data_IF_008305770706
#
_entry.id   IF_008305770706
#
_cell.length_a   1.000
_cell.length_b   1.000
_cell.length_c   1.000
_cell.angle_alpha   90.00
_cell.angle_beta   90.00
_cell.angle_gamma   90.00
#
_symmetry.space_group_name_H-M   'P 1'
#
loop_
_entity.id
_entity.type
_entity.pdbx_description
1 polymer ?
#
# COMPACT_ATOMS: atom_id res chain seq x y z
N UNK A 1 7.28 -20.16 20.26
CA UNK A 1 6.30 -19.93 19.48
C UNK A 1 6.54 -18.43 19.22
N UNK A 2 5.80 -17.80 18.30
CA UNK A 2 6.27 -16.23 18.07
C UNK A 2 4.22 -15.95 18.17
N UNK A 3 4.16 -14.65 19.07
CA UNK A 3 3.00 -14.21 18.87
C UNK A 3 2.02 -13.73 17.34
N UNK A 4 1.31 -13.72 17.83
CA UNK A 4 0.70 -13.39 16.57
C UNK A 4 -0.38 -11.96 16.92
N UNK A 5 0.01 -11.35 17.75
CA UNK A 5 -0.77 -10.34 18.01
C UNK A 5 0.26 -9.11 17.67
N UNK A 6 1.13 -8.69 17.14
CA UNK A 6 1.97 -7.89 16.38
C UNK A 6 2.46 -8.18 15.47
N UNK A 7 3.08 -7.19 14.49
CA UNK A 7 4.44 -7.22 13.27
C UNK A 7 5.01 -6.30 13.50
N UNK A 8 6.56 -5.96 13.61
CA UNK A 8 7.44 -5.00 13.73
C UNK A 8 7.76 -5.15 12.26
N UNK A 9 8.17 -3.52 12.17
CA UNK A 9 9.27 -3.38 11.28
C UNK A 9 9.07 -3.56 9.58
N UNK A 10 7.84 -3.41 9.57
CA UNK A 10 7.56 -4.29 8.37
C UNK A 10 7.81 -2.91 6.85
N UNK A 11 8.85 -3.70 6.17
CA UNK A 11 9.09 -2.42 4.73
C UNK A 11 7.91 -2.49 4.10
N UNK A 12 8.02 -0.92 3.87
CA UNK A 12 6.94 0.07 2.62
C UNK A 12 8.30 0.42 1.90
N UNK A 13 8.93 0.02 0.75
CA UNK A 13 9.54 0.78 -0.04
C UNK A 13 9.35 1.87 -0.86
N UNK A 14 10.07 3.00 -1.09
CA UNK A 14 9.89 3.72 -2.44
C UNK A 14 9.52 3.11 -3.65
N UNK A 15 9.33 3.79 -4.40
CA UNK A 15 9.20 3.43 -5.93
C UNK A 15 10.51 4.42 -6.94
N UNK A 16 10.69 3.74 -8.02
CA UNK A 16 11.53 5.04 -8.70
C UNK A 16 10.94 4.51 -10.20
N UNK A 17 10.17 5.59 -10.76
CA UNK A 17 9.86 5.26 -12.14
C UNK A 17 10.89 5.76 -13.15
N UNK A 18 11.88 4.45 -14.03
CA UNK A 18 12.87 4.79 -14.14
C UNK A 18 12.98 5.41 -15.49
N UNK A 19 11.67 5.50 -16.10
CA UNK A 19 11.21 5.68 -17.46
C UNK A 19 10.25 6.22 -17.32
N UNK A 20 9.40 7.35 -18.25
CA UNK A 20 7.96 7.70 -18.89
C UNK A 20 7.97 7.97 -19.57
N UNK A 21 7.58 7.56 -20.59
CA UNK A 21 7.74 8.14 -22.35
C UNK A 21 6.51 8.04 -23.13
N UNK A 22 6.03 9.11 -23.95
CA UNK A 22 4.61 8.29 -24.65
C UNK A 22 5.38 7.74 -25.78
N UNK A 23 4.93 6.19 -25.99
CA UNK A 23 5.53 5.44 -27.06
C UNK A 23 4.98 5.42 -28.69
N UNK A 24 3.33 6.16 -28.34
CA UNK A 24 2.98 6.76 -29.48
C UNK A 24 1.86 7.47 -29.17
N UNK A 25 1.19 8.51 -29.83
CA UNK A 25 -0.21 9.25 -30.10
C UNK A 25 -0.99 7.90 -31.05
N UNK A 26 -2.28 7.96 -29.99
CA UNK A 26 -3.21 7.21 -30.85
C UNK A 26 -4.04 8.51 -31.62
N UNK A 27 -4.85 7.88 -32.23
CA UNK A 27 -6.18 8.32 -33.05
C UNK A 27 -6.86 9.15 -31.91
N UNK A 28 -7.16 8.68 -30.98
CA UNK A 28 -8.37 8.87 -30.23
C UNK A 28 -7.46 9.93 -29.38
N UNK A 29 -6.30 10.23 -29.45
CA UNK A 29 -5.53 11.81 -28.88
C UNK A 29 -5.35 10.76 -27.00
N UNK A 30 -5.39 9.69 -27.15
CA UNK A 30 -4.73 8.83 -25.76
C UNK A 30 -3.31 8.41 -26.06
N UNK A 31 -2.45 8.59 -24.67
CA UNK A 31 -1.00 8.16 -24.98
C UNK A 31 -0.96 6.82 -24.41
N UNK A 32 -0.21 6.10 -25.12
CA UNK A 32 0.37 4.85 -24.56
C UNK A 32 1.50 5.53 -23.67
N UNK A 33 1.11 4.86 -22.29
CA UNK A 33 2.25 5.04 -21.05
C UNK A 33 3.14 3.73 -21.31
N UNK A 34 4.45 3.85 -20.86
CA UNK A 34 5.08 2.45 -20.89
C UNK A 34 6.14 3.18 -19.39
N UNK A 35 5.71 2.77 -18.55
CA UNK A 35 7.15 2.87 -17.73
C UNK A 35 7.35 1.74 -16.51
N UNK A 36 8.81 1.56 -16.14
CA UNK A 36 9.25 0.73 -15.25
C UNK A 36 9.26 1.04 -13.69
N UNK A 37 8.64 0.64 -12.92
CA UNK A 37 9.07 0.86 -11.65
C UNK A 37 9.82 0.19 -10.79
N UNK A 38 10.52 0.68 -10.43
CA UNK A 38 11.46 -0.37 -9.34
C UNK A 38 11.55 -0.02 -8.14
N UNK A 39 11.10 -1.05 -7.42
CA UNK A 39 11.57 -0.46 -5.70
C UNK A 39 13.01 -0.52 -5.15
N UNK A 40 12.96 1.27 -4.42
CA UNK A 40 14.32 0.99 -3.92
C UNK A 40 14.53 0.57 -2.76
N UNK A 41 15.67 0.80 -1.73
CA UNK A 41 16.06 0.43 -0.48
C UNK A 41 15.61 1.42 0.71
N UNK A 42 15.72 2.81 0.11
CA UNK A 42 14.53 3.31 0.61
C UNK A 42 13.29 3.15 1.48
N UNK A 43 12.89 2.97 2.40
CA UNK A 43 11.60 2.94 3.11
C UNK A 43 11.12 3.51 4.02
N UNK A 44 9.49 2.98 4.08
CA UNK A 44 8.81 3.57 5.69
C UNK A 44 9.14 2.04 6.15
N UNK A 45 9.03 2.16 7.41
CA UNK A 45 8.57 0.91 8.29
C UNK A 45 7.31 1.35 8.99
N UNK A 46 6.33 -0.08 9.28
CA UNK A 46 5.60 0.03 9.94
C UNK A 46 5.27 -0.85 11.12
N UNK A 47 4.66 -0.55 11.96
CA UNK A 47 3.99 -1.85 13.01
C UNK A 47 2.84 -1.68 13.15
N UNK A 48 2.55 -3.24 13.38
CA UNK A 48 1.06 -2.94 13.83
C UNK A 48 0.84 -3.94 14.79
N UNK A 49 0.13 -3.75 15.72
CA UNK A 49 -0.63 -4.42 17.20
C UNK A 49 -2.21 -4.86 17.32
N UNK A 50 -2.29 -5.68 17.37
CA UNK A 50 -4.10 -6.10 17.54
C UNK A 50 -4.32 -5.90 18.51
N UNK A 51 -5.47 -4.91 18.76
CA UNK A 51 -6.11 -4.40 19.38
C UNK A 51 -7.08 -5.17 19.87
N UNK A 52 -7.50 -5.42 21.08
CA UNK A 52 -8.47 -6.24 21.41
C UNK A 52 -9.99 -5.66 21.25
N UNK A 53 -9.99 -3.94 21.39
CA UNK A 53 -10.85 -3.11 21.38
C UNK A 53 -11.21 -3.19 19.77
N UNK A 54 -12.33 -3.05 19.38
CA UNK A 54 -12.06 -2.66 17.25
C UNK A 54 -11.97 -1.00 16.52
N UNK A 55 -11.16 -0.15 17.73
CA UNK A 55 -10.10 0.72 17.46
C UNK A 55 -9.60 0.47 16.05
N UNK A 56 -9.24 1.59 15.47
CA UNK A 56 -7.94 1.72 14.62
C UNK A 56 -7.19 2.68 15.17
N UNK A 57 -6.05 2.69 15.56
CA UNK A 57 -5.49 3.58 15.81
C UNK A 57 -3.89 4.18 15.25
N UNK A 58 -3.58 5.49 14.91
CA UNK A 58 -2.79 6.05 13.67
C UNK A 58 -1.81 5.95 14.69
N UNK A 59 -0.35 6.04 14.73
CA UNK A 59 0.32 6.21 15.46
C UNK A 59 1.82 6.87 15.20
N UNK A 60 2.97 7.67 15.09
CA UNK A 60 3.84 7.87 14.69
C UNK A 60 3.90 8.95 13.34
N UNK A 61 4.68 8.53 12.66
CA UNK A 61 4.21 10.18 11.52
C UNK A 61 3.40 10.15 10.60
N UNK A 62 2.94 11.32 10.60
CA UNK A 62 1.49 11.39 10.08
C UNK A 62 1.59 12.58 9.00
N UNK A 63 1.37 12.59 7.86
CA UNK A 63 1.24 13.64 6.54
C UNK A 63 -0.47 13.68 6.21
N UNK A 64 -0.68 15.03 6.20
CA UNK A 64 -2.28 14.86 6.28
C UNK A 64 -3.05 15.33 7.07
N UNK A 65 -4.10 15.13 6.40
CA UNK A 65 -5.01 14.62 7.87
C UNK A 65 -5.69 13.36 7.86
N UNK A 66 -5.21 13.12 9.01
CA UNK A 66 -5.03 11.56 9.77
C UNK A 66 -6.49 11.18 9.25
N UNK A 67 -7.49 11.55 9.14
CA UNK A 67 -8.93 10.51 8.36
C UNK A 67 -8.58 10.59 7.17
N UNK A 68 -7.76 10.88 6.08
CA UNK A 68 -7.99 10.49 4.73
C UNK A 68 -6.14 9.64 4.65
N UNK A 69 -5.49 9.48 5.33
CA UNK A 69 -4.50 8.39 5.99
C UNK A 69 -4.57 7.20 5.03
N UNK A 70 -3.87 7.07 4.57
CA UNK A 70 -4.22 5.67 3.38
C UNK A 70 -4.12 4.36 4.36
N UNK A 71 -3.49 4.12 5.66
CA UNK A 71 -3.20 3.23 5.96
C UNK A 71 -4.16 3.11 6.84
N UNK A 72 -5.00 3.98 7.63
CA UNK A 72 -6.41 3.75 8.21
C UNK A 72 -7.17 3.33 7.45
N UNK A 73 -7.62 4.13 6.08
CA UNK A 73 -8.37 3.67 4.72
C UNK A 73 -8.16 1.77 4.72
N UNK A 74 -7.47 1.60 4.63
CA UNK A 74 -6.68 -0.11 4.54
C UNK A 74 -6.89 -0.72 5.65
N UNK A 75 -7.02 -0.40 6.69
CA UNK A 75 -7.67 -1.03 8.05
C UNK A 75 -9.42 -0.94 8.04
N UNK A 76 -9.85 -0.18 7.46
CA UNK A 76 -11.26 0.05 7.70
C UNK A 76 -11.72 -0.63 6.18
N UNK A 77 -11.52 -0.31 5.45
CA UNK A 77 -11.77 -1.82 4.02
C UNK A 77 -11.49 -2.77 4.37
N UNK A 78 -10.22 -3.43 4.84
CA UNK A 78 -10.56 -4.55 5.90
C UNK A 78 -11.65 -4.92 6.39
N UNK A 79 -11.44 -4.42 7.80
CA UNK A 79 -12.90 -4.40 8.74
C UNK A 79 -14.22 -4.74 8.33
N UNK A 80 -14.31 -3.30 7.54
CA UNK A 80 -15.77 -3.22 6.65
C UNK A 80 -16.06 -4.39 5.44
N UNK A 81 -15.23 -4.97 5.37
CA UNK A 81 -15.15 -5.77 4.04
C UNK A 81 -15.80 -7.46 4.77
N UNK A 82 -14.66 -7.74 6.12
CA UNK A 82 -14.82 -9.01 6.23
C UNK A 82 -15.30 -8.68 7.77
N UNK A 83 -15.84 -7.93 8.08
CA UNK A 83 -16.35 -7.96 9.58
C UNK A 83 -15.65 -8.27 10.42
N UNK A 84 -14.13 -7.76 10.81
CA UNK A 84 -13.39 -7.76 11.52
C UNK A 84 -13.62 -6.95 13.19
N UNK A 85 -13.83 -7.98 14.27
CA UNK A 85 -14.53 -7.46 15.35
C UNK A 85 -13.04 -6.48 15.92
N UNK A 86 -11.54 -7.09 15.82
CA UNK A 86 -10.84 -6.41 16.80
C UNK A 86 -10.34 -5.29 15.87
N UNK A 87 -9.35 -4.61 16.52
CA UNK A 87 -8.74 -3.30 15.90
C UNK A 87 -7.30 -3.51 15.93
N UNK A 88 -6.38 -2.57 15.38
CA UNK A 88 -5.06 -2.16 15.10
C UNK A 88 -4.36 -1.23 15.61
N UNK A 89 -3.24 -1.22 15.43
CA UNK A 89 -2.72 0.51 16.08
C UNK A 89 -1.45 0.08 14.82
N UNK A 90 -1.70 1.19 14.65
CA UNK A 90 -0.19 1.53 13.27
C UNK A 90 -0.01 2.19 13.70
N UNK A 91 1.67 2.29 13.38
CA UNK A 91 2.63 3.04 13.47
C UNK A 91 3.56 3.09 12.42
N UNK A 92 3.82 4.34 11.69
CA UNK A 92 4.45 4.16 11.06
C UNK A 92 5.52 5.44 10.98
N UNK A 93 6.81 4.98 10.51
CA UNK A 93 8.13 5.90 10.95
C UNK A 93 8.44 6.11 8.94
N UNK A 94 7.85 7.40 8.43
CA UNK A 94 8.31 7.79 7.37
C UNK A 94 9.73 8.02 7.46
N UNK A 95 10.42 7.92 6.07
CA UNK A 95 11.40 8.19 5.46
C UNK A 95 11.70 8.82 4.37
N UNK A 96 10.56 7.88 3.34
CA UNK A 96 10.02 8.39 1.93
C UNK A 96 9.52 9.66 1.89
N UNK A 97 9.87 10.92 1.68
CA UNK A 97 9.61 12.31 0.97
C UNK A 97 8.12 12.22 0.71
N UNK A 98 7.24 12.96 1.43
CA UNK A 98 5.76 13.34 0.71
C UNK A 98 5.68 14.17 -0.49
N UNK A 99 5.32 13.86 -1.41
CA UNK A 99 4.88 14.63 -2.32
C UNK A 99 6.54 14.18 -3.68
N UNK A 100 6.98 13.53 -3.02
CA UNK A 100 8.46 13.41 -4.25
C UNK A 100 8.14 12.43 -5.13
N UNK A 101 6.53 11.96 -5.60
CA UNK A 101 6.31 11.12 -6.75
C UNK A 101 6.99 9.62 -6.55
N UNK A 102 7.35 9.30 -5.32
CA UNK A 102 8.26 7.94 -5.36
C UNK A 102 6.89 6.96 -4.46
N UNK A 103 5.91 7.19 -3.92
CA UNK A 103 4.26 6.13 -3.86
C UNK A 103 4.53 5.70 -2.64
N UNK A 104 5.14 6.82 -1.22
CA UNK A 104 5.28 6.38 -0.04
C UNK A 104 3.37 5.99 0.65
N UNK A 105 2.78 6.96 0.14
CA UNK A 105 1.73 6.55 0.75
C UNK A 105 0.99 5.89 0.76
N UNK A 106 1.31 5.11 -0.88
CA UNK A 106 0.79 4.21 -1.49
C UNK A 106 1.15 2.74 -1.27
N UNK A 107 2.55 2.52 -0.81
CA UNK A 107 3.50 1.75 -0.01
C UNK A 107 3.06 1.00 1.26
N UNK A 108 3.04 2.23 2.17
CA UNK A 108 2.18 1.73 3.26
C UNK A 108 1.35 1.53 3.22
N UNK A 109 0.46 1.65 2.55
CA UNK A 109 -1.51 1.20 2.37
C UNK A 109 -1.15 -0.20 1.94
N UNK A 110 -0.62 -0.54 1.19
CA UNK A 110 0.09 -2.05 0.46
C UNK A 110 0.67 -2.51 1.66
N UNK A 111 1.75 -2.19 2.10
CA UNK A 111 2.12 -2.77 3.75
C UNK A 111 1.45 -3.16 4.51
N UNK A 112 0.06 -1.95 4.97
CA UNK A 112 -1.03 -2.06 5.84
C UNK A 112 -1.74 -3.59 5.16
N UNK A 113 -2.34 -3.37 3.99
CA UNK A 113 -3.35 -4.58 3.72
C UNK A 113 -2.41 -6.12 3.73
N UNK A 114 -1.12 -6.06 3.37
CA UNK A 114 -0.74 -7.28 3.54
C UNK A 114 0.07 -7.58 5.28
N UNK A 115 0.09 -6.82 5.86
CA UNK A 115 0.43 -6.93 7.47
C UNK A 115 -1.03 -7.26 8.08
N UNK A 116 -2.03 -7.10 7.92
CA UNK A 116 -3.24 -7.19 8.58
C UNK A 116 -3.87 -8.38 7.93
N UNK A 117 -3.85 -8.59 6.84
CA UNK A 117 -4.17 -10.35 6.31
C UNK A 117 -3.19 -11.05 6.67
N UNK A 118 -2.26 -10.99 7.88
CA UNK A 118 -1.44 -11.76 8.36
C UNK A 118 -2.19 -11.68 9.98
N UNK A 119 -1.94 -10.52 10.41
CA UNK A 119 -2.35 -10.87 12.22
C UNK A 119 -4.10 -10.28 11.88
N UNK A 120 -4.97 -10.30 11.06
CA UNK A 120 -6.05 -10.85 11.45
C UNK A 120 -6.68 -12.09 10.81
N UNK A 121 -5.46 -13.09 10.42
CA UNK A 121 -5.61 -14.35 10.06
C UNK A 121 -6.63 -14.31 8.46
N UNK A 122 -6.88 -13.57 8.01
CA UNK A 122 -7.85 -13.63 6.37
C UNK A 122 -7.54 -14.57 5.64
N UNK A 123 -6.10 -14.72 5.37
CA UNK A 123 -5.59 -15.45 4.35
C UNK A 123 -6.29 -15.11 2.89
N UNK A 124 -6.49 -13.72 2.50
CA UNK A 124 -6.66 -13.46 1.69
C UNK A 124 -5.42 -13.97 0.55
N UNK A 125 -5.50 -14.48 -1.04
CA UNK A 125 -4.85 -14.19 -2.02
C UNK A 125 -4.64 -12.80 -2.37
N UNK A 126 -2.60 -13.19 -2.59
CA UNK A 126 -2.24 -11.66 -2.89
C UNK A 126 -3.61 -10.61 -4.31
N UNK A 127 -3.89 -11.70 -5.32
CA UNK A 127 -4.62 -10.81 -5.81
C UNK A 127 -5.82 -10.55 -5.50
N UNK A 128 -6.78 -10.92 -4.22
CA UNK A 128 -7.72 -10.42 -3.73
C UNK A 128 -7.43 -9.06 -3.16
N UNK A 129 -6.25 -9.08 -2.33
CA UNK A 129 -5.68 -7.81 -2.04
C UNK A 129 -4.89 -6.36 -2.66
N UNK A 130 -4.79 -7.30 -3.96
CA UNK A 130 -4.99 -6.06 -5.10
C UNK A 130 -6.12 -5.72 -5.62
N UNK A 131 -6.90 -6.61 -6.03
CA UNK A 131 -8.42 -6.14 -6.05
C UNK A 131 -8.46 -4.57 -4.95
N UNK A 132 -8.56 -5.19 -3.87
CA UNK A 132 -9.00 -4.10 -2.41
C UNK A 132 -8.00 -2.84 -2.48
N UNK A 133 -6.39 -3.30 -2.62
CA UNK A 133 -5.80 -1.86 -2.87
C UNK A 133 -6.53 -1.19 -4.05
N UNK A 134 -6.25 -1.43 -5.49
CA UNK A 134 -7.03 -0.05 -6.24
C UNK A 134 -7.82 0.23 -6.08
N UNK A 135 -8.45 0.25 -5.00
CA UNK A 135 -9.80 0.93 -4.18
C UNK A 135 -8.94 1.70 -3.49
N UNK A 136 -7.95 1.83 -2.84
CA UNK A 136 -7.40 2.67 -2.21
C UNK A 136 -6.11 3.98 -2.83
N UNK A 137 -6.03 3.38 -4.25
CA UNK A 137 -4.78 4.23 -5.03
C UNK A 137 -4.81 3.25 -6.31
N UNK A 138 -4.15 3.98 -7.15
CA UNK A 138 -3.59 3.27 -8.62
C UNK A 138 -2.34 1.94 -8.44
N UNK A 139 -1.35 2.88 -7.72
CA UNK A 139 -0.14 2.47 -7.46
C UNK A 139 -0.20 1.14 -6.21
N UNK A 140 -1.10 1.24 -5.55
CA UNK A 140 -1.34 0.27 -4.54
C UNK A 140 -0.99 -1.29 -5.20
N UNK A 141 -1.56 -1.58 -6.09
CA UNK A 141 -1.08 -2.99 -6.33
C UNK A 141 0.20 -3.56 -6.86
N UNK A 142 1.01 -2.42 -7.41
CA UNK A 142 2.47 -2.74 -7.64
C UNK A 142 3.14 -2.86 -6.29
N UNK A 143 2.78 -2.44 -4.85
CA UNK A 143 3.79 -2.94 -3.90
C UNK A 143 3.28 -3.93 -3.56
N UNK A 144 1.89 -4.45 -3.29
CA UNK A 144 1.53 -5.67 -2.80
C UNK A 144 2.52 -6.69 -3.72
N UNK A 145 2.27 -6.57 -4.94
CA UNK A 145 3.58 -7.47 -5.64
C UNK A 145 4.58 -7.70 -5.11
N UNK A 146 5.71 -6.61 -4.50
CA UNK A 146 6.30 -6.28 -3.93
C UNK A 146 7.82 -6.47 -5.26
N UNK A 147 7.32 -6.17 -6.17
CA UNK A 147 8.32 -6.02 -6.80
C UNK A 147 8.51 -5.03 -8.32
N UNK A 148 9.18 -5.77 -9.37
CA UNK A 148 9.58 -4.81 -10.19
C UNK A 148 8.06 -4.86 -11.38
N UNK A 149 7.52 -3.75 -11.99
CA UNK A 149 6.44 -3.74 -12.75
C UNK A 149 6.73 -3.17 -14.20
N UNK A 150 6.42 -3.52 -15.03
CA UNK A 150 5.89 -2.75 -16.54
C UNK A 150 4.39 -2.66 -16.35
N UNK A 151 4.50 -0.94 -16.49
CA UNK A 151 3.17 -1.01 -16.44
C UNK A 151 2.39 0.25 -17.50
N UNK A 152 1.59 -0.30 -18.14
CA UNK A 152 1.23 0.19 -19.37
C UNK A 152 -0.27 0.72 -19.19
N UNK A 153 -0.53 1.45 -20.32
CA UNK A 153 -2.10 2.46 -19.92
C UNK A 153 -2.08 3.32 -18.92
N UNK A 154 -3.42 3.15 -18.34
CA UNK A 154 -3.53 4.13 -17.52
C UNK A 154 -2.47 3.99 -15.96
N UNK A 155 -1.71 3.28 -16.05
CA UNK A 155 -1.27 2.93 -14.84
C UNK A 155 -1.31 2.10 -13.39
N UNK A 156 -2.47 1.34 -13.60
CA UNK A 156 -3.48 0.19 -13.47
C UNK A 156 -3.26 -1.02 -13.75
N UNK A 157 -2.64 -1.37 -14.74
CA UNK A 157 -2.55 -2.70 -15.15
C UNK A 157 -1.00 -3.41 -15.12
N UNK A 158 -1.09 -4.32 -14.37
CA UNK A 158 0.55 -4.61 -14.07
C UNK A 158 0.29 -5.89 -14.97
N UNK A 159 1.65 -6.39 -15.20
CA UNK A 159 2.27 -7.61 -15.85
C UNK A 159 3.34 -8.25 -14.65
#
# INVERSE_FOLDING_TARGET
MTSSNALYSLPAPAKLNLFLHVIGQRKDKKHLLESVFILLDRKDTIDLELLENGDIERTGDIVGNPEEDLCVRAARLLKDTYHIERGVRIRVHKTIPSGAGMGGGSSDAATTLIGLNTLWKLNLPRRTLCELGVRLGADVPFFIFGRNAFVEGIGEVQT
#
